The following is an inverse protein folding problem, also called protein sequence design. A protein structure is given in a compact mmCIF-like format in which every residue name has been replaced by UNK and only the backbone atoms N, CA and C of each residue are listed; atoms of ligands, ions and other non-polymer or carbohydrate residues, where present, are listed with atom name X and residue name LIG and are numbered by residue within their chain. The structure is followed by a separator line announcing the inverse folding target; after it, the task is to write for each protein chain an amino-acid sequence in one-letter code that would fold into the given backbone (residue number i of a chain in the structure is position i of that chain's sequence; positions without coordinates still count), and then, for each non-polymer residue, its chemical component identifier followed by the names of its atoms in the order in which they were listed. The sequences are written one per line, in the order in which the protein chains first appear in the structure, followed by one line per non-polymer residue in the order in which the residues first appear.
data_IF_920920119636
#
_entry.id   IF_920920119636
#
_cell.length_a   1.000
_cell.length_b   1.000
_cell.length_c   1.000
_cell.angle_alpha   90.00
_cell.angle_beta   90.00
_cell.angle_gamma   90.00
#
_symmetry.space_group_name_H-M   'P 1'
#
loop_
_entity.id
_entity.type
_entity.pdbx_description
1 polymer ?
#
# COMPACT_ATOMS: atom_id res chain seq x y z
N UNK A 1 1.07 -26.16 -0.57
CA UNK A 1 1.69 -24.78 -1.31
C UNK A 1 2.51 -24.36 -0.73
N UNK A 2 3.54 -24.99 -0.98
CA UNK A 2 5.07 -24.52 -0.41
C UNK A 2 5.96 -22.58 -0.39
N UNK A 3 6.49 -22.79 0.78
CA UNK A 3 7.15 -21.26 1.04
C UNK A 3 7.68 -20.33 0.11
N UNK A 4 7.71 -21.38 -1.62
CA UNK A 4 8.48 -20.97 -2.29
C UNK A 4 7.81 -20.27 -3.38
N UNK A 5 6.63 -20.39 -3.65
CA UNK A 5 5.43 -19.79 -4.18
C UNK A 5 5.64 -18.43 -4.57
N UNK A 6 5.69 -17.59 -3.62
CA UNK A 6 5.65 -16.34 -4.17
C UNK A 6 6.74 -15.37 -3.99
N UNK A 7 8.26 -16.20 -3.58
CA UNK A 7 9.66 -15.70 -4.38
C UNK A 7 9.92 -15.29 -5.62
N UNK A 8 9.16 -15.96 -6.43
CA UNK A 8 8.97 -15.75 -7.87
C UNK A 8 8.08 -14.67 -8.15
N UNK A 9 7.02 -14.22 -7.59
CA UNK A 9 6.20 -13.29 -8.26
C UNK A 9 6.62 -11.66 -7.92
N UNK A 10 7.21 -11.16 -8.72
CA UNK A 10 7.36 -9.49 -9.00
C UNK A 10 5.93 -8.96 -8.19
N UNK A 11 6.93 -8.16 -7.05
CA UNK A 11 5.84 -7.33 -5.76
C UNK A 11 6.07 -5.98 -5.60
N UNK A 12 5.05 -5.40 -5.31
CA UNK A 12 5.67 -3.70 -4.81
C UNK A 12 4.87 -3.85 -3.60
N UNK A 13 5.48 -3.01 -2.37
CA UNK A 13 5.02 -2.66 -1.65
C UNK A 13 4.25 -1.42 -1.95
N UNK A 14 3.31 -0.94 -1.72
CA UNK A 14 2.59 0.34 -1.85
C UNK A 14 1.59 0.69 -1.25
N UNK A 15 1.23 1.56 -0.35
CA UNK A 15 -0.06 2.05 -0.15
C UNK A 15 0.06 3.21 0.42
N UNK A 16 -1.19 4.09 1.21
CA UNK A 16 -1.37 5.57 1.63
C UNK A 16 -0.41 5.68 2.63
N UNK A 17 0.05 6.96 2.94
CA UNK A 17 -0.02 7.16 3.97
C UNK A 17 1.81 7.98 4.02
N UNK A 18 2.32 7.59 5.24
CA UNK A 18 3.80 7.83 5.43
C UNK A 18 5.01 6.77 6.45
N UNK A 19 5.93 6.61 6.11
CA UNK A 19 7.02 5.47 7.02
C UNK A 19 7.07 6.36 8.22
N UNK A 20 7.25 7.66 8.32
CA UNK A 20 7.44 8.61 9.46
C UNK A 20 6.44 8.72 10.57
N UNK A 21 5.12 8.12 9.98
CA UNK A 21 4.12 8.39 11.47
C UNK A 21 3.68 7.41 11.32
N UNK A 22 4.48 6.07 11.34
CA UNK A 22 4.08 4.43 11.54
C UNK A 22 4.38 3.91 12.73
N UNK A 23 3.66 3.37 13.59
CA UNK A 23 3.40 3.12 14.73
C UNK A 23 4.07 4.47 16.17
N UNK A 24 3.33 5.59 15.60
CA UNK A 24 3.32 6.59 16.46
C UNK A 24 1.84 6.64 17.07
N UNK A 25 1.96 7.29 18.54
CA UNK A 25 0.50 7.17 19.25
C UNK A 25 -0.95 8.21 18.61
N UNK A 26 -0.16 9.01 17.36
CA UNK A 26 -1.64 9.38 17.03
C UNK A 26 -1.14 9.18 15.27
N UNK A 27 -0.79 7.96 15.37
CA UNK A 27 -0.52 7.89 13.44
C UNK A 27 -1.93 8.20 12.64
N UNK A 28 -1.90 8.85 12.01
CA UNK A 28 -2.96 9.27 11.35
C UNK A 28 -2.34 9.19 9.71
N UNK A 29 -3.32 9.13 8.87
CA UNK A 29 -3.52 9.18 7.05
C UNK A 29 -4.26 10.32 6.61
N UNK A 30 -3.43 11.53 5.54
CA UNK A 30 -4.25 12.56 5.07
C UNK A 30 -5.48 12.19 4.11
N UNK A 31 -6.66 12.44 4.05
CA UNK A 31 -7.46 11.94 3.70
C UNK A 31 -7.13 12.04 1.97
N UNK A 32 -5.88 13.06 1.13
CA UNK A 32 -5.93 12.93 -0.15
C UNK A 32 -4.82 11.67 -0.21
N UNK A 33 -4.21 10.99 0.51
CA UNK A 33 -3.02 10.40 -0.05
C UNK A 33 -4.15 8.88 -0.03
N UNK A 34 -5.23 8.79 0.73
CA UNK A 34 -6.03 7.41 0.44
C UNK A 34 -7.12 7.99 -1.05
N UNK A 35 -7.46 8.89 -1.10
CA UNK A 35 -8.32 9.52 -2.44
C UNK A 35 -7.24 9.11 -3.93
N UNK A 36 -5.52 9.43 -3.79
CA UNK A 36 -4.78 9.08 -4.60
C UNK A 36 -4.67 7.37 -4.32
N UNK A 37 -4.40 6.69 -3.84
CA UNK A 37 -4.61 5.45 -3.75
C UNK A 37 -5.47 4.44 -4.54
N UNK A 38 -7.07 5.24 -4.37
CA UNK A 38 -8.29 4.67 -4.69
C UNK A 38 -7.90 4.98 -6.30
N UNK A 39 -7.82 5.98 -6.50
CA UNK A 39 -7.40 6.38 -7.83
C UNK A 39 -6.09 5.33 -8.74
N UNK A 40 -5.31 4.92 -8.33
CA UNK A 40 -4.62 3.80 -8.49
C UNK A 40 -4.99 2.53 -8.47
N UNK A 41 -5.86 1.93 -7.73
CA UNK A 41 -6.58 0.66 -7.79
C UNK A 41 -6.99 0.44 -8.67
N UNK A 42 -7.98 2.08 -9.09
CA UNK A 42 -9.45 1.87 -10.61
C UNK A 42 -8.20 1.68 -11.51
N UNK A 43 -7.19 2.70 -12.06
CA UNK A 43 -6.56 2.50 -12.94
C UNK A 43 -6.05 1.17 -12.84
N UNK A 44 -5.68 0.16 -11.69
CA UNK A 44 -4.99 -1.35 -12.40
C UNK A 44 -5.97 -2.37 -12.29
N UNK A 45 -7.67 -1.91 -12.17
CA UNK A 45 -8.64 -2.89 -12.43
C UNK A 45 -8.95 -2.56 -14.05
N UNK A 46 -8.59 -1.52 -14.53
CA UNK A 46 -8.53 -1.70 -16.36
C UNK A 46 -7.78 -2.14 -17.09
#
# INVERSE_FOLDING_TARGET
MGPTLFARIARVACGPGSMAQGQQAHEFVSQSLLDGCDTLLERLLE
#
